data_IF_367811314737
#
_entry.id   IF_367811314737
#
_cell.length_a   1.000
_cell.length_b   1.000
_cell.length_c   1.000
_cell.angle_alpha   90.00
_cell.angle_beta   90.00
_cell.angle_gamma   90.00
#
_symmetry.space_group_name_H-M   'P 1'
#
loop_
_entity.id
_entity.type
_entity.pdbx_description
1 polymer ?
#
# COMPACT_ATOMS: atom_id res chain seq x y z
N UNK A 1 12.97 -12.94 10.57
CA UNK A 1 12.18 -13.54 9.54
C UNK A 1 12.64 -13.30 8.65
N UNK A 2 13.06 -12.43 7.96
CA UNK A 2 13.26 -11.87 6.88
C UNK A 2 14.61 -12.84 6.09
N UNK A 3 15.72 -13.00 7.44
CA UNK A 3 17.00 -13.84 6.86
C UNK A 3 16.22 -15.56 6.55
N UNK A 4 15.35 -15.69 7.54
CA UNK A 4 14.43 -17.67 7.19
C UNK A 4 14.37 -17.32 6.03
N UNK A 5 13.47 -15.96 5.70
CA UNK A 5 12.49 -16.23 4.40
C UNK A 5 13.26 -15.88 3.15
N UNK A 6 14.74 -15.64 3.32
CA UNK A 6 15.21 -16.04 1.69
C UNK A 6 15.55 -17.17 1.86
N UNK A 7 15.54 -18.49 2.65
CA UNK A 7 15.68 -19.45 2.67
C UNK A 7 14.13 -19.99 2.20
N UNK A 8 13.81 -19.62 2.33
CA UNK A 8 12.08 -20.38 1.73
C UNK A 8 12.45 -21.09 0.32
N UNK A 9 11.29 -21.81 -0.54
CA UNK A 9 11.46 -22.50 -1.33
C UNK A 9 10.90 -21.80 -2.21
N UNK A 10 9.64 -20.71 -2.10
CA UNK A 10 9.45 -19.59 -3.11
C UNK A 10 9.80 -17.85 -2.64
N UNK A 11 10.02 -17.49 -3.35
CA UNK A 11 10.34 -16.16 -3.38
C UNK A 11 9.15 -15.44 -2.67
N UNK A 12 8.03 -15.73 -3.17
CA UNK A 12 6.68 -15.23 -2.37
C UNK A 12 6.00 -15.63 -1.70
N UNK A 13 7.10 -16.55 -0.80
CA UNK A 13 6.43 -17.13 0.05
C UNK A 13 5.45 -16.19 1.57
N UNK A 14 4.24 -16.23 1.33
CA UNK A 14 3.91 -15.62 3.09
C UNK A 14 3.67 -16.43 4.29
N UNK A 15 4.54 -17.25 4.15
CA UNK A 15 4.73 -18.06 5.55
C UNK A 15 3.10 -18.27 6.28
N UNK A 16 2.60 -18.70 5.65
CA UNK A 16 1.08 -19.21 6.54
C UNK A 16 0.98 -20.71 6.50
N UNK A 17 1.51 -21.46 5.21
CA UNK A 17 0.89 -23.06 5.34
C UNK A 17 1.50 -23.34 3.92
N UNK A 18 2.87 -22.95 3.64
CA UNK A 18 3.65 -23.38 2.26
C UNK A 18 4.64 -24.41 2.59
N UNK A 19 4.71 -25.33 1.66
CA UNK A 19 5.49 -26.47 1.88
C UNK A 19 6.83 -26.15 1.23
N UNK A 20 7.68 -26.19 2.18
CA UNK A 20 9.54 -25.79 2.31
C UNK A 20 9.45 -24.54 2.95
N UNK A 21 8.95 -23.76 3.55
CA UNK A 21 8.71 -22.64 4.32
C UNK A 21 9.44 -22.15 5.26
N UNK A 22 11.02 -22.18 5.02
CA UNK A 22 11.84 -22.09 6.04
C UNK A 22 11.39 -21.34 7.19
N UNK A 23 10.79 -20.50 7.01
CA UNK A 23 10.45 -19.55 8.70
C UNK A 23 9.30 -20.57 9.14
N UNK A 24 8.42 -21.36 8.61
CA UNK A 24 7.91 -22.24 9.66
C UNK A 24 8.38 -23.63 9.99
N UNK A 25 9.50 -23.88 9.71
CA UNK A 25 10.04 -25.03 9.42
C UNK A 25 10.98 -24.49 11.08
N UNK A 26 11.55 -23.17 11.10
CA UNK A 26 11.90 -22.43 12.21
C UNK A 26 11.78 -22.45 13.44
N UNK A 27 9.60 -21.61 13.07
CA UNK A 27 8.91 -22.49 14.15
C UNK A 27 8.80 -23.83 14.67
N UNK A 28 8.88 -24.69 13.96
CA UNK A 28 8.24 -26.25 14.00
C UNK A 28 9.57 -26.58 14.94
N UNK A 29 10.78 -26.24 14.45
CA UNK A 29 11.99 -26.81 15.71
C UNK A 29 12.33 -26.00 16.54
N UNK A 30 11.34 -24.88 16.60
CA UNK A 30 11.92 -24.04 18.02
C UNK A 30 12.93 -22.93 18.12
N UNK A 31 13.52 -23.23 16.87
CA UNK A 31 14.77 -21.80 16.54
C UNK A 31 14.18 -20.62 16.55
N UNK A 32 12.62 -20.50 16.16
CA UNK A 32 12.13 -19.22 15.97
C UNK A 32 11.00 -19.27 16.89
N UNK A 33 10.81 -18.64 18.03
CA UNK A 33 9.69 -18.28 18.69
C UNK A 33 8.53 -18.01 17.78
N UNK A 34 7.10 -18.69 18.15
CA UNK A 34 5.75 -18.37 17.33
C UNK A 34 5.32 -16.63 17.54
N UNK A 35 5.63 -16.53 18.85
CA UNK A 35 5.24 -15.29 19.24
C UNK A 35 6.01 -14.07 18.13
N UNK A 36 6.84 -14.32 17.64
CA UNK A 36 7.79 -13.26 16.95
C UNK A 36 7.16 -13.73 15.17
N UNK A 37 6.43 -14.76 15.25
CA UNK A 37 6.18 -14.75 13.87
C UNK A 37 4.70 -13.96 13.81
N UNK A 38 4.40 -14.42 14.76
CA UNK A 38 2.86 -13.35 15.07
C UNK A 38 3.13 -11.76 15.29
N UNK A 39 3.84 -11.76 15.79
CA UNK A 39 4.43 -10.28 15.99
C UNK A 39 4.72 -9.36 14.51
N UNK A 40 5.37 -10.18 13.85
CA UNK A 40 6.10 -10.19 12.43
C UNK A 40 4.85 -9.74 11.28
N UNK A 41 3.81 -11.03 11.48
CA UNK A 41 2.49 -10.97 10.93
C UNK A 41 1.20 -9.82 11.31
N UNK A 42 1.50 -9.56 12.72
CA UNK A 42 0.99 -8.23 12.90
C UNK A 42 1.46 -6.47 12.02
N UNK A 43 2.52 -6.82 11.97
CA UNK A 43 3.49 -5.42 11.32
C UNK A 43 3.14 -5.26 10.21
N UNK A 44 2.77 -6.48 9.78
CA UNK A 44 2.66 -6.27 8.07
C UNK A 44 1.41 -5.97 7.70
N UNK A 45 0.01 -6.16 8.70
CA UNK A 45 -1.00 -5.95 7.91
C UNK A 45 -1.13 -4.23 8.56
N UNK A 46 -0.96 -4.03 9.58
CA UNK A 46 -0.28 -2.62 9.99
C UNK A 46 0.51 -1.57 8.87
N UNK A 47 1.59 -2.21 8.25
CA UNK A 47 2.17 -1.53 7.71
C UNK A 47 1.00 -1.38 5.78
N UNK A 48 0.19 -1.90 5.92
CA UNK A 48 -0.94 -2.29 4.31
C UNK A 48 -1.91 -2.16 4.82
N UNK A 49 -2.23 -1.32 6.00
CA UNK A 49 -3.28 -0.16 6.46
C UNK A 49 -2.72 1.16 6.39
N UNK A 50 -1.24 1.51 6.92
CA UNK A 50 -1.17 2.81 6.10
C UNK A 50 -1.07 3.35 5.06
N UNK A 51 -0.02 1.99 4.30
CA UNK A 51 -0.69 2.45 2.62
C UNK A 51 -1.36 2.29 1.75
N UNK A 52 -2.54 1.91 2.31
CA UNK A 52 -3.55 1.96 2.23
C UNK A 52 -4.45 3.49 2.06
N UNK A 53 -3.86 3.68 3.61
CA UNK A 53 -4.81 5.17 3.75
C UNK A 53 -3.81 6.28 3.10
N UNK A 54 -2.46 6.16 2.91
CA UNK A 54 -1.96 7.12 2.06
C UNK A 54 -2.06 7.33 0.59
N UNK A 55 -2.28 5.94 0.37
CA UNK A 55 -3.04 5.84 -1.30
C UNK A 55 -4.22 6.89 -1.39
N UNK A 56 -5.15 6.27 -0.62
CA UNK A 56 -6.34 7.03 -0.64
C UNK A 56 -6.65 8.30 -0.40
N UNK A 57 -5.36 8.99 0.59
CA UNK A 57 -4.91 10.48 0.45
C UNK A 57 -4.69 10.69 -0.87
N UNK A 58 -3.62 10.46 -1.30
CA UNK A 58 -3.05 10.77 -2.28
C UNK A 58 -4.23 11.52 -3.92
N UNK A 59 -4.87 10.00 -3.81
CA UNK A 59 -5.92 9.77 -4.53
C UNK A 59 -6.89 11.05 -4.66
N UNK A 60 -7.15 11.23 -3.10
CA UNK A 60 -8.00 12.58 -3.29
C UNK A 60 -7.65 13.78 -3.51
N UNK A 61 -6.50 14.36 -3.07
CA UNK A 61 -5.65 15.05 -3.69
C UNK A 61 -5.55 15.50 -5.24
N UNK A 62 -5.48 14.53 -5.73
CA UNK A 62 -5.49 14.59 -7.36
C UNK A 62 -6.45 15.04 -7.55
N UNK A 63 -7.62 14.24 -6.98
CA UNK A 63 -9.20 14.97 -7.94
C UNK A 63 -9.22 16.15 -6.99
N UNK A 64 -9.26 16.47 -5.82
CA UNK A 64 -9.27 18.45 -5.72
C UNK A 64 -8.35 19.26 -6.60
N UNK A 65 -7.20 19.08 -7.11
CA UNK A 65 -6.35 19.42 -8.10
C UNK A 65 -7.24 19.61 -9.75
N UNK A 66 -7.38 18.54 -9.63
CA UNK A 66 -8.24 18.27 -11.00
C UNK A 66 -9.39 18.79 -11.37
N UNK A 67 -10.08 18.83 -10.06
CA UNK A 67 -11.33 19.84 -10.08
C UNK A 67 -11.22 21.28 -10.10
N UNK A 68 -10.18 21.84 -9.21
CA UNK A 68 -9.60 23.19 -9.53
C UNK A 68 -9.44 23.65 -10.45
N UNK A 69 -8.43 22.89 -11.28
CA UNK A 69 -8.01 22.85 -12.98
C UNK A 69 -9.13 23.23 -13.93
N UNK A 70 -9.78 22.31 -13.78
CA UNK A 70 -11.51 22.62 -14.23
C UNK A 70 -12.08 23.45 -13.97
N UNK A 71 -12.54 24.23 -12.77
CA UNK A 71 -12.92 25.33 -12.88
C UNK A 71 -12.65 26.87 -13.04
N UNK A 72 -11.29 26.75 -12.54
CA UNK A 72 -10.22 27.62 -13.57
C UNK A 72 -10.44 27.66 -15.15
N UNK A 73 -10.64 26.75 -15.73
CA UNK A 73 -10.56 26.36 -16.96
C UNK A 73 -12.09 27.25 -17.30
N UNK A 74 -13.21 26.81 -16.68
CA UNK A 74 -14.47 27.48 -16.91
C UNK A 74 -14.40 28.58 -17.10
N UNK A 75 -14.46 29.53 -15.98
CA UNK A 75 -14.04 30.61 -15.63
C UNK A 75 -13.05 31.67 -16.54
N UNK A 76 -12.27 31.01 -17.50
CA UNK A 76 -11.61 31.83 -18.07
C UNK A 76 -12.52 31.63 -19.44
N UNK A 77 -13.16 30.56 -19.86
CA UNK A 77 -13.82 30.35 -20.84
C UNK A 77 -15.06 31.28 -20.69
N UNK A 78 -15.53 31.35 -19.82
CA UNK A 78 -17.01 32.71 -19.49
C UNK A 78 -16.21 33.84 -19.83
N UNK A 79 -14.74 34.12 -18.95
CA UNK A 79 -14.84 35.50 -19.22
C UNK A 79 -14.37 36.26 -20.34
N UNK A 80 -13.89 35.05 -21.53
CA UNK A 80 -13.85 35.19 -22.77
C UNK A 80 -14.98 35.13 -23.44
N UNK A 81 -16.35 34.50 -23.35
CA UNK A 81 -17.68 34.79 -24.03
C UNK A 81 -18.14 36.54 -23.10
N UNK A 82 -17.58 37.03 -22.50
CA UNK A 82 -18.41 37.90 -22.03
C UNK A 82 -17.69 39.24 -22.80
N UNK A 83 -16.29 39.03 -22.84
CA UNK A 83 -15.43 39.77 -23.77
C UNK A 83 -16.01 39.95 -25.51
N UNK A 84 -16.55 38.58 -25.65
CA UNK A 84 -16.57 38.84 -27.18
C UNK A 84 -18.39 39.48 -27.64
N UNK A 85 -18.91 39.52 -26.61
CA UNK A 85 -20.50 40.30 -26.66
C UNK A 85 -20.59 41.48 -26.20
N UNK A 86 -19.61 41.90 -25.80
CA UNK A 86 -19.79 43.82 -25.77
C UNK A 86 -19.48 44.21 -26.86
#
# INVERSE_FOLDING_TARGET
>A
IEELAGECRFHDCAHVAEPGCAVLGAVESGALPERRLESYRKLLRENQRIVAKSDARLRAEIRKEWKRKGAEGRAAMEAKRGRHRA
#
